data_IF_248766996721
#
_entry.id   IF_248766996721
#
_cell.length_a   1.000
_cell.length_b   1.000
_cell.length_c   1.000
_cell.angle_alpha   90.00
_cell.angle_beta   90.00
_cell.angle_gamma   90.00
#
_symmetry.space_group_name_H-M   'P 1'
#
loop_
_entity.id
_entity.type
_entity.pdbx_description
1 polymer ?
#
# COMPACT_ATOMS: atom_id res chain seq x y z
N UNK A 1 -2.81 3.13 -6.20
CA UNK A 1 -3.24 1.87 -5.67
C UNK A 1 -1.81 1.01 -5.67
N UNK A 2 -1.85 -0.40 -4.82
CA UNK A 2 -1.20 -1.41 -5.47
C UNK A 2 -1.59 -3.05 -5.14
N UNK A 3 -1.66 -3.39 -6.15
CA UNK A 3 -2.14 -4.51 -6.53
C UNK A 3 -1.60 -6.18 -6.53
N UNK A 4 -1.54 -6.91 -6.28
CA UNK A 4 -1.06 -7.93 -6.01
C UNK A 4 -2.25 -9.00 -6.85
N UNK A 5 -1.78 -9.71 -7.58
CA UNK A 5 -2.58 -10.95 -8.04
C UNK A 5 -1.52 -12.07 -8.05
N UNK A 6 -2.28 -13.07 -7.88
CA UNK A 6 -2.21 -14.91 -7.69
C UNK A 6 -2.91 -15.75 -8.91
N UNK A 7 -2.07 -15.99 -9.78
CA UNK A 7 -3.16 -16.93 -10.45
C UNK A 7 -3.44 -18.44 -10.07
N UNK A 8 -4.34 -18.57 -10.02
CA UNK A 8 -5.03 -20.30 -9.71
C UNK A 8 -6.02 -21.07 -10.43
N UNK A 9 -5.05 -20.79 -11.93
CA UNK A 9 -5.18 -21.87 -13.04
C UNK A 9 -6.62 -22.06 -13.26
N UNK A 10 -7.18 -22.79 -13.48
CA UNK A 10 -8.48 -22.94 -14.22
C UNK A 10 -9.80 -23.28 -13.42
N UNK A 11 -9.41 -22.85 -11.78
CA UNK A 11 -10.71 -23.05 -11.13
C UNK A 11 -10.44 -21.99 -10.23
N UNK A 12 -11.70 -21.61 -9.50
CA UNK A 12 -11.54 -20.27 -8.95
C UNK A 12 -11.47 -21.07 -7.35
N UNK A 13 -10.64 -19.59 -6.61
CA UNK A 13 -10.38 -20.35 -5.30
C UNK A 13 -10.95 -19.27 -4.75
N UNK A 14 -12.24 -19.68 -3.71
CA UNK A 14 -12.37 -18.47 -2.62
C UNK A 14 -12.12 -18.38 -2.22
N UNK A 15 -11.64 -16.62 -1.34
CA UNK A 15 -10.83 -16.13 -0.14
C UNK A 15 -12.01 -16.39 1.04
N UNK A 16 -10.90 -16.73 1.83
CA UNK A 16 -11.72 -16.90 3.70
C UNK A 16 -10.53 -15.97 4.30
N UNK A 17 -10.09 -14.55 3.53
CA UNK A 17 -9.69 -13.71 4.48
C UNK A 17 -9.34 -12.10 3.61
N UNK A 18 -10.42 -12.47 2.95
CA UNK A 18 -10.91 -10.93 2.46
C UNK A 18 -9.99 -10.26 1.01
N UNK A 19 -9.66 -11.46 0.40
CA UNK A 19 -9.51 -11.26 -0.90
C UNK A 19 -9.92 -11.64 -1.55
N UNK A 20 -10.12 -11.11 -3.22
CA UNK A 20 -11.25 -11.06 -4.22
C UNK A 20 -10.72 -12.19 -4.77
N UNK A 21 -11.65 -12.98 -5.53
CA UNK A 21 -11.26 -14.34 -6.48
C UNK A 21 -12.07 -13.37 -7.86
N UNK A 22 -11.49 -13.19 -8.72
CA UNK A 22 -11.88 -12.35 -10.31
C UNK A 22 -10.96 -13.39 -10.93
N UNK A 23 -11.40 -12.81 -12.41
CA UNK A 23 -10.66 -13.93 -13.88
C UNK A 23 -9.63 -12.63 -13.81
N UNK A 24 -8.23 -13.75 -13.57
CA UNK A 24 -7.11 -13.27 -14.47
C UNK A 24 -7.30 -12.68 -16.24
N UNK A 25 -7.34 -13.73 -16.95
CA UNK A 25 -7.74 -13.96 -18.44
C UNK A 25 -8.12 -14.71 -18.88
N UNK A 26 -8.64 -14.41 -20.11
CA UNK A 26 -9.71 -15.69 -21.20
C UNK A 26 -8.92 -15.57 -22.50
N UNK A 27 -8.63 -16.44 -22.88
CA UNK A 27 -8.27 -16.15 -23.86
C UNK A 27 -8.66 -17.28 -25.30
N UNK A 28 -9.56 -16.77 -26.39
CA UNK A 28 -10.16 -18.12 -27.27
C UNK A 28 -10.95 -18.69 -26.70
N UNK A 29 -10.90 -19.87 -26.87
CA UNK A 29 -11.60 -20.62 -26.18
C UNK A 29 -11.38 -21.72 -25.46
N UNK A 30 -10.36 -21.33 -24.81
CA UNK A 30 -9.23 -21.52 -23.60
C UNK A 30 -10.27 -21.41 -22.13
N UNK A 31 -10.22 -22.40 -21.06
CA UNK A 31 -11.03 -22.19 -19.76
C UNK A 31 -10.09 -20.84 -19.42
N UNK A 32 -11.24 -20.10 -18.48
CA UNK A 32 -11.19 -19.03 -17.85
C UNK A 32 -9.80 -19.59 -16.80
N UNK A 33 -8.80 -18.67 -16.85
CA UNK A 33 -7.79 -18.28 -15.51
C UNK A 33 -8.22 -17.45 -14.45
N UNK A 34 -8.24 -17.39 -13.39
CA UNK A 34 -8.61 -16.98 -12.50
C UNK A 34 -7.49 -16.72 -11.32
N UNK A 35 -7.68 -15.55 -10.74
CA UNK A 35 -6.80 -15.02 -9.80
C UNK A 35 -7.38 -14.67 -8.39
N UNK A 36 -6.50 -15.07 -7.44
CA UNK A 36 -6.64 -14.02 -5.89
C UNK A 36 -6.33 -12.81 -5.98
N UNK A 37 -7.20 -11.86 -5.73
CA UNK A 37 -6.19 -10.18 -5.57
C UNK A 37 -6.45 -9.94 -4.41
N UNK A 38 -5.23 -9.06 -4.07
CA UNK A 38 -5.31 -8.26 -2.94
C UNK A 38 -5.29 -7.02 -3.38
N UNK A 39 -5.68 -6.21 -3.15
CA UNK A 39 -6.19 -4.31 -3.32
C UNK A 39 -5.59 -3.74 -2.06
N UNK A 40 -5.00 -2.85 -2.32
CA UNK A 40 -4.05 -1.64 -1.50
C UNK A 40 -4.35 -0.40 -1.90
N UNK A 41 -5.14 0.51 -1.45
CA UNK A 41 -5.67 1.94 -2.45
C UNK A 41 -4.67 2.60 -2.47
N UNK A 42 -4.12 2.64 -1.31
CA UNK A 42 -3.13 4.31 -1.01
C UNK A 42 -1.80 3.51 -1.11
N UNK A 43 -0.85 3.31 -1.89
CA UNK A 43 0.68 3.26 -2.44
C UNK A 43 1.33 4.81 -2.50
N UNK A 44 1.55 4.71 -3.67
CA UNK A 44 2.23 5.33 -4.64
C UNK A 44 1.49 7.04 -4.11
N UNK A 45 -0.60 7.13 -3.93
CA UNK A 45 -0.85 7.84 -3.77
C UNK A 45 -0.60 8.94 -2.18
N UNK A 46 -0.05 7.76 -1.21
CA UNK A 46 0.67 7.92 -0.16
C UNK A 46 1.93 9.12 -0.52
N UNK A 47 2.43 8.99 -1.16
CA UNK A 47 4.04 9.92 -1.93
C UNK A 47 3.99 10.64 -2.42
N UNK A 48 2.58 10.63 -3.17
CA UNK A 48 1.70 12.15 -3.98
C UNK A 48 1.51 13.17 -3.03
N UNK A 49 0.73 12.69 -1.73
CA UNK A 49 0.15 13.30 -0.47
C UNK A 49 1.27 13.99 0.30
N UNK A 50 2.05 12.95 0.69
CA UNK A 50 3.19 13.84 1.29
C UNK A 50 4.00 14.78 0.69
N UNK A 51 4.11 14.94 -1.02
CA UNK A 51 4.53 15.73 -1.86
C UNK A 51 3.35 17.00 -1.97
N UNK A 52 2.18 17.05 -2.08
CA UNK A 52 1.10 18.23 -2.92
C UNK A 52 0.48 18.63 -1.53
N UNK A 53 0.01 17.97 -0.18
CA UNK A 53 -0.74 18.41 0.76
C UNK A 53 0.27 19.03 1.85
N UNK A 54 1.84 18.20 2.04
CA UNK A 54 2.44 18.27 3.25
C UNK A 54 3.85 18.60 2.77
N UNK A 55 4.11 19.23 2.01
CA UNK A 55 5.38 19.49 1.06
C UNK A 55 6.63 19.30 1.48
N UNK A 56 6.89 17.71 1.69
CA UNK A 56 8.09 17.24 2.30
C UNK A 56 8.78 17.60 1.45
N UNK A 57 8.88 17.33 0.09
CA UNK A 57 9.52 17.14 -1.15
C UNK A 57 9.01 17.44 -2.30
N UNK A 58 9.87 18.18 -3.45
CA UNK A 58 9.08 19.00 -4.73
C UNK A 58 8.58 17.56 -5.64
N UNK A 59 9.37 16.51 -5.99
CA UNK A 59 9.00 15.31 -6.61
C UNK A 59 9.15 14.30 -5.89
N UNK A 60 7.87 13.37 -6.66
CA UNK A 60 7.94 12.29 -5.97
C UNK A 60 9.07 10.90 -6.14
N UNK A 61 10.24 11.30 -7.17
CA UNK A 61 11.54 10.42 -6.81
C UNK A 61 12.42 11.21 -5.84
N UNK A 62 12.00 12.20 -4.84
CA UNK A 62 13.05 12.31 -4.21
C UNK A 62 13.20 11.81 -2.91
N UNK A 63 11.97 10.58 -2.57
CA UNK A 63 11.11 10.27 -1.44
C UNK A 63 12.49 8.63 -0.88
N UNK A 64 12.79 8.27 -2.31
CA UNK A 64 13.41 7.44 -1.83
C UNK A 64 15.21 7.73 -1.47
N UNK A 65 15.60 8.82 -1.81
CA UNK A 65 17.07 9.53 -1.25
C UNK A 65 16.78 10.07 0.09
N UNK A 66 15.56 10.51 0.39
CA UNK A 66 14.83 11.11 1.88
C UNK A 66 14.98 9.94 2.68
N UNK A 67 14.67 9.07 2.49
CA UNK A 67 14.19 7.79 3.12
C UNK A 67 15.49 7.00 3.47
N UNK A 68 16.76 7.53 2.85
CA UNK A 68 17.93 6.66 2.93
C UNK A 68 18.69 7.68 3.55
N UNK A 69 18.56 8.91 3.96
CA UNK A 69 19.07 9.57 5.09
C UNK A 69 19.18 8.90 6.45
N UNK A 70 18.25 7.79 6.63
CA UNK A 70 18.18 7.29 7.63
C UNK A 70 18.09 5.84 7.65
N UNK A 71 18.59 5.37 8.85
CA UNK A 71 18.80 3.62 8.58
C UNK A 71 17.36 2.77 9.18
N UNK A 72 16.73 3.60 9.53
CA UNK A 72 15.20 3.18 9.99
C UNK A 72 14.29 4.31 9.97
N UNK A 73 12.94 3.80 10.45
CA UNK A 73 11.91 4.59 10.06
C UNK A 73 11.82 5.33 11.80
N UNK A 74 13.00 5.47 12.67
CA UNK A 74 12.50 5.86 13.99
C UNK A 74 11.57 5.12 14.99
N UNK A 75 10.74 3.99 14.66
CA UNK A 75 9.41 3.41 15.21
C UNK A 75 7.86 3.90 15.13
N UNK A 76 8.34 4.81 14.05
CA UNK A 76 7.02 5.51 13.40
C UNK A 76 6.72 4.77 12.50
N UNK A 77 5.28 4.90 12.51
CA UNK A 77 4.04 3.82 11.43
C UNK A 77 3.50 4.77 10.88
N UNK A 78 2.78 4.63 10.00
CA UNK A 78 2.29 5.46 8.77
C UNK A 78 0.98 4.43 8.55
N UNK A 79 -0.46 4.46 8.69
CA UNK A 79 -1.80 3.80 8.01
C UNK A 79 -2.03 5.20 7.46
N UNK A 80 -1.81 4.26 5.80
CA UNK A 80 -2.62 5.89 4.97
C UNK A 80 -3.68 5.32 4.55
N UNK A 81 -4.47 4.72 5.29
CA UNK A 81 -6.34 4.50 5.57
C UNK A 81 -7.19 5.94 4.89
N UNK A 82 -6.43 6.83 3.97
CA UNK A 82 -7.54 8.28 3.31
C UNK A 82 -8.50 7.90 2.67
N UNK A 83 -8.96 6.48 2.20
CA UNK A 83 -10.43 6.17 1.59
C UNK A 83 -10.71 5.10 2.54
N UNK A 84 -10.40 4.83 3.67
CA UNK A 84 -10.47 3.35 4.09
C UNK A 84 -9.43 2.05 4.40
N UNK A 85 -9.31 0.77 4.93
CA UNK A 85 -8.66 -0.41 4.87
C UNK A 85 -9.29 -0.84 3.50
N UNK A 86 -8.52 -1.40 2.42
CA UNK A 86 -9.22 -2.64 1.85
C UNK A 86 -8.41 -3.97 2.53
N UNK A 87 -8.32 -4.67 1.38
CA UNK A 87 -7.69 -5.98 1.61
C UNK A 87 -6.49 -5.74 2.80
N UNK A 88 -6.92 -6.84 3.80
CA UNK A 88 -8.06 -8.28 4.15
C UNK A 88 -9.07 -7.46 4.88
N UNK A 89 -8.80 -5.66 5.46
CA UNK A 89 -9.82 -5.33 6.80
C UNK A 89 -10.99 -5.21 6.20
N UNK A 90 -11.11 -4.20 4.93
CA UNK A 90 -12.47 -3.82 4.38
C UNK A 90 -13.38 -2.67 5.39
N UNK A 91 -12.56 -2.12 5.84
CA UNK A 91 -13.18 -1.38 6.37
C UNK A 91 -12.90 0.14 6.37
N UNK A 92 -14.09 0.61 5.70
CA UNK A 92 -14.31 1.76 4.77
C UNK A 92 -14.40 3.41 6.24
N UNK A 93 -14.54 2.78 7.34
CA UNK A 93 -14.35 4.12 8.33
C UNK A 93 -13.10 4.34 9.22
N UNK A 94 -12.55 3.55 8.33
CA UNK A 94 -11.15 3.68 8.73
C UNK A 94 -10.21 4.97 8.59
N UNK A 95 -8.97 5.72 8.51
CA UNK A 95 -9.40 7.16 8.22
C UNK A 95 -7.48 7.00 8.56
N UNK A 96 -6.79 7.89 7.95
CA UNK A 96 -5.14 7.68 8.15
C UNK A 96 -4.63 8.27 9.86
N UNK A 97 -3.58 7.21 9.64
CA UNK A 97 -2.68 7.56 11.52
C UNK A 97 -1.35 7.72 11.25
N UNK A 98 -0.61 8.33 11.66
CA UNK A 98 1.16 8.71 12.04
C UNK A 98 1.04 8.71 13.63
N UNK A 99 1.54 7.10 14.03
CA UNK A 99 1.94 6.65 15.77
C UNK A 99 3.71 6.89 15.43
N UNK A 100 3.84 7.05 16.76
CA UNK A 100 4.94 6.80 17.05
C UNK A 100 5.66 7.92 17.02
N UNK A 101 5.85 9.04 16.99
CA UNK A 101 6.16 10.35 16.59
C UNK A 101 6.78 10.58 18.11
N UNK A 102 8.22 10.57 17.72
CA UNK A 102 9.33 11.63 19.29
C UNK A 102 10.01 12.59 18.73
N UNK A 103 10.23 13.27 19.53
CA UNK A 103 11.02 14.47 19.00
C UNK A 103 12.63 14.23 18.06
N UNK A 104 12.84 12.89 18.07
CA UNK A 104 14.04 12.62 17.39
C UNK A 104 13.90 12.09 15.78
N UNK A 105 12.71 12.27 15.26
CA UNK A 105 12.15 12.02 14.39
C UNK A 105 12.31 13.33 13.07
N UNK A 106 12.26 13.08 11.97
CA UNK A 106 12.42 13.73 10.94
C UNK A 106 12.24 13.56 9.93
N UNK A 107 12.37 14.52 8.64
CA UNK A 107 11.65 13.94 7.18
C UNK A 107 11.98 12.67 6.57
N UNK A 108 13.63 12.50 7.01
CA UNK A 108 13.72 11.08 6.29
C UNK A 108 12.67 9.90 7.19
N UNK A 109 13.38 9.88 8.47
CA UNK A 109 12.37 8.90 9.05
C UNK A 109 10.75 8.61 8.60
N UNK A 110 9.76 10.18 8.29
CA UNK A 110 8.65 10.24 7.36
C UNK A 110 8.85 9.62 6.22
N UNK A 111 9.51 9.99 5.82
CA UNK A 111 9.98 9.59 4.45
C UNK A 111 9.77 7.61 3.77
N UNK A 112 10.38 6.94 4.92
CA UNK A 112 11.09 5.74 4.97
C UNK A 112 10.04 5.00 5.52
N UNK A 113 8.84 5.65 6.50
CA UNK A 113 8.00 5.09 7.39
C UNK A 113 6.66 4.63 6.26
N UNK A 114 6.49 6.08 5.72
CA UNK A 114 5.43 6.26 3.88
C UNK A 114 6.07 4.79 2.94
N UNK A 115 7.14 4.78 3.23
CA UNK A 115 7.25 3.63 2.04
C UNK A 115 7.15 2.06 2.39
N UNK A 116 7.33 1.75 3.53
CA UNK A 116 7.58 0.64 4.30
C UNK A 116 5.73 0.40 4.79
N UNK A 117 5.42 1.31 4.96
CA UNK A 117 3.70 1.51 5.07
C UNK A 117 3.12 0.67 3.64
N UNK A 118 3.48 1.26 2.99
CA UNK A 118 3.21 0.00 1.69
C UNK A 118 3.30 -1.43 1.37
N UNK A 119 4.67 -1.65 2.25
CA UNK A 119 5.27 -3.02 2.10
C UNK A 119 4.61 -3.88 3.24
N UNK A 120 4.09 -3.01 4.21
CA UNK A 120 3.18 -4.07 5.28
C UNK A 120 2.11 -3.85 5.14
N UNK A 121 1.62 -3.74 4.25
CA UNK A 121 -0.02 -3.46 3.40
C UNK A 121 -0.26 -5.06 2.79
N UNK A 122 0.51 -5.70 2.31
CA UNK A 122 0.22 -6.65 1.82
C UNK A 122 0.02 -8.75 2.67
#
# INVERSE_FOLDING_TARGET
GCFMLLNTGTKPVLSKSGLLTTIGYKIDAEPAVYCLEGSIAISGALIQWLRDNLKFFEKSSEVEALARTVENNGGIYFVPAFSGLFTPYWKSDARGVIVGLTRYINKGHIARAALEATAYQT
#
